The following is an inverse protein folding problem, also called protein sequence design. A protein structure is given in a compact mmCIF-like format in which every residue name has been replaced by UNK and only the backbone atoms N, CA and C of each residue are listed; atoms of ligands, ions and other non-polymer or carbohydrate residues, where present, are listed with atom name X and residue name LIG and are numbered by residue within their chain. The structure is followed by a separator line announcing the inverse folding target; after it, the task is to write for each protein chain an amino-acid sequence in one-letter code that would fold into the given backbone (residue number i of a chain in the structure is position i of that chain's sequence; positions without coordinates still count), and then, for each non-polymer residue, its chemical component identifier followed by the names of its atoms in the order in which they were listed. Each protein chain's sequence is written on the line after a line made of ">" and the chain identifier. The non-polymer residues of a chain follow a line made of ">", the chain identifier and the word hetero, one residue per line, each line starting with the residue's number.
data_IF_814174657744
#
_entry.id   IF_814174657744
#
_cell.length_a   1.000
_cell.length_b   1.000
_cell.length_c   1.000
_cell.angle_alpha   90.00
_cell.angle_beta   90.00
_cell.angle_gamma   90.00
#
_symmetry.space_group_name_H-M   'P 1'
#
loop_
_entity.id
_entity.type
_entity.pdbx_description
1 polymer ?
#
# COMPACT_ATOMS: atom_id res chain seq x y z
N UNK A 1 24.54 -33.96 23.26
CA UNK A 1 22.99 -34.15 22.75
C UNK A 1 22.09 -32.76 22.63
N UNK A 2 22.60 -31.92 21.30
CA UNK A 2 22.16 -30.47 21.42
C UNK A 2 20.93 -30.66 20.64
N UNK A 3 19.63 -30.35 21.04
CA UNK A 3 18.28 -30.02 20.34
C UNK A 3 18.56 -28.50 19.74
N UNK A 4 18.51 -28.83 18.83
CA UNK A 4 18.74 -27.30 18.19
C UNK A 4 16.71 -26.95 18.28
N UNK A 5 16.56 -26.05 18.86
CA UNK A 5 15.82 -24.58 18.49
C UNK A 5 15.70 -24.43 17.20
N UNK A 6 14.65 -24.55 16.69
CA UNK A 6 14.47 -24.29 15.34
C UNK A 6 13.90 -22.99 15.44
N UNK A 7 14.89 -21.53 15.30
CA UNK A 7 14.40 -20.38 15.71
C UNK A 7 13.81 -20.54 13.69
N UNK A 8 12.26 -20.52 13.49
CA UNK A 8 11.49 -20.35 12.27
C UNK A 8 12.26 -19.07 12.15
N UNK A 9 12.68 -19.01 10.70
CA UNK A 9 12.76 -17.28 9.94
C UNK A 9 12.42 -16.37 10.40
N UNK A 10 13.88 -15.66 10.28
CA UNK A 10 14.75 -14.55 9.75
C UNK A 10 13.70 -14.09 8.64
N UNK A 11 12.40 -13.55 8.28
CA UNK A 11 12.20 -12.72 7.90
C UNK A 11 12.99 -11.41 8.63
N UNK A 12 13.82 -11.06 7.64
CA UNK A 12 14.85 -9.85 7.29
C UNK A 12 13.81 -9.02 8.59
N UNK A 13 13.58 -8.58 9.36
CA UNK A 13 13.06 -7.29 10.01
C UNK A 13 13.38 -5.84 9.07
N UNK A 14 12.74 -5.49 7.85
CA UNK A 14 12.99 -4.52 6.64
C UNK A 14 13.16 -3.40 8.23
N UNK A 15 13.70 -2.53 8.09
CA UNK A 15 13.93 -1.42 9.36
C UNK A 15 12.56 -0.66 8.71
N UNK A 16 11.61 -1.00 8.15
CA UNK A 16 10.31 -0.21 7.55
C UNK A 16 9.03 -0.35 8.70
N UNK A 17 8.91 0.94 9.19
CA UNK A 17 7.81 0.61 10.07
C UNK A 17 6.21 0.77 8.41
N UNK A 18 5.20 -0.48 8.45
CA UNK A 18 4.77 -0.25 7.61
C UNK A 18 3.52 0.88 7.40
N UNK A 19 2.84 0.79 8.54
CA UNK A 19 1.84 1.44 9.19
C UNK A 19 2.25 3.26 9.33
N UNK A 20 3.72 3.46 9.08
CA UNK A 20 4.02 4.97 8.58
C UNK A 20 4.52 5.34 7.65
N UNK A 21 4.37 4.15 6.54
CA UNK A 21 5.07 4.59 5.08
C UNK A 21 3.90 5.48 4.39
N UNK A 22 4.67 6.94 3.96
CA UNK A 22 3.61 8.32 3.82
C UNK A 22 4.21 7.60 1.90
N UNK A 23 3.56 8.91 0.92
CA UNK A 23 4.20 8.50 -0.59
C UNK A 23 4.82 9.67 -0.49
N UNK A 24 5.48 10.51 0.38
CA UNK A 24 7.20 10.60 0.28
C UNK A 24 8.04 9.96 0.78
N UNK A 25 7.84 8.98 1.50
CA UNK A 25 9.15 7.96 2.15
C UNK A 25 8.75 7.22 0.89
N UNK A 26 7.61 6.66 0.03
CA UNK A 26 7.89 5.71 -0.99
C UNK A 26 8.55 5.99 -2.08
N UNK A 27 8.61 7.77 -2.66
CA UNK A 27 9.62 8.22 -3.58
C UNK A 27 10.62 8.46 -3.73
N UNK A 28 11.26 8.55 -2.20
CA UNK A 28 12.34 9.08 -1.53
C UNK A 28 13.13 6.97 -1.74
N UNK A 29 12.44 6.22 -1.10
CA UNK A 29 12.80 5.20 -1.22
C UNK A 29 12.69 3.99 -2.96
N UNK A 30 12.45 5.07 -3.97
CA UNK A 30 12.49 3.93 -5.23
C UNK A 30 10.87 3.29 -5.16
N UNK A 31 9.97 3.06 -4.25
CA UNK A 31 8.78 2.61 -4.24
C UNK A 31 7.72 3.14 -5.33
N UNK A 32 7.39 1.50 -5.68
CA UNK A 32 6.13 1.79 -6.56
C UNK A 32 4.94 1.84 -5.98
N UNK A 33 4.11 2.75 -5.88
CA UNK A 33 2.22 2.78 -4.91
C UNK A 33 1.28 2.14 -6.12
N UNK A 34 0.71 1.09 -6.00
CA UNK A 34 -0.52 1.08 -6.72
C UNK A 34 -1.94 1.31 -5.80
N UNK A 35 -2.92 1.57 -6.34
CA UNK A 35 -4.32 1.91 -6.02
C UNK A 35 -5.07 1.03 -6.70
N UNK A 36 -6.20 0.32 -6.44
CA UNK A 36 -7.21 -0.69 -6.71
C UNK A 36 -8.35 0.08 -7.09
N UNK A 37 -9.42 0.19 -7.86
CA UNK A 37 -10.99 1.11 -8.11
C UNK A 37 -12.12 -0.86 -7.49
N UNK A 38 -12.44 -0.91 -6.78
CA UNK A 38 -13.76 -1.91 -6.50
C UNK A 38 -14.35 -2.09 -7.34
N UNK A 39 -14.75 -0.76 -8.44
CA UNK A 39 -16.00 -1.14 -9.31
C UNK A 39 -15.17 -0.92 -10.80
N UNK A 40 -14.35 -1.23 -11.59
CA UNK A 40 -13.83 -1.90 -12.43
C UNK A 40 -12.09 -2.81 -12.69
N UNK A 41 -12.10 -3.10 -10.86
CA UNK A 41 -10.92 -3.73 -10.50
C UNK A 41 -9.69 -3.12 -11.14
N UNK A 42 -9.34 -2.38 -11.92
CA UNK A 42 -8.01 -1.74 -12.18
C UNK A 42 -6.90 -1.70 -10.97
N UNK A 43 -5.95 -1.94 -11.12
CA UNK A 43 -4.98 -0.67 -10.63
C UNK A 43 -4.23 0.00 -11.41
N UNK A 44 -4.10 1.18 -10.49
CA UNK A 44 -2.98 2.00 -11.19
C UNK A 44 -1.89 2.90 -10.35
N UNK A 45 -1.06 2.63 -10.84
CA UNK A 45 -0.04 3.30 -10.24
C UNK A 45 -0.30 5.08 -9.93
N UNK A 46 0.59 5.24 -8.84
CA UNK A 46 0.57 6.32 -8.35
C UNK A 46 2.08 7.44 -9.30
N UNK A 47 1.31 8.27 -9.55
CA UNK A 47 2.85 9.57 -9.89
C UNK A 47 3.48 10.05 -8.49
N UNK A 48 4.16 9.28 -8.14
CA UNK A 48 5.06 9.52 -6.83
C UNK A 48 5.82 10.87 -6.41
N UNK A 49 6.11 11.13 -8.11
CA UNK A 49 7.01 12.54 -7.94
C UNK A 49 6.04 13.46 -8.20
N UNK A 50 4.92 13.47 -8.80
CA UNK A 50 4.34 14.28 -8.84
C UNK A 50 3.30 14.59 -7.92
N UNK A 51 3.56 13.67 -6.47
CA UNK A 51 2.46 13.99 -5.20
C UNK A 51 3.54 13.69 -4.00
N UNK A 52 4.80 13.75 -4.42
CA UNK A 52 5.55 13.67 -3.00
C UNK A 52 5.84 15.08 -2.79
N UNK A 53 5.69 16.04 -3.53
CA UNK A 53 5.89 17.49 -3.30
C UNK A 53 4.82 18.31 -2.73
N UNK A 54 3.68 17.49 -2.44
CA UNK A 54 2.43 18.01 -1.88
C UNK A 54 2.13 17.49 -0.83
N UNK A 55 0.98 18.38 0.36
CA UNK A 55 0.91 18.46 1.72
C UNK A 55 -0.18 16.96 1.78
N UNK A 56 -0.34 16.43 1.15
CA UNK A 56 -0.87 14.97 1.14
C UNK A 56 -0.17 14.01 0.86
N UNK A 57 1.49 13.90 0.60
CA UNK A 57 2.26 12.94 0.66
C UNK A 57 3.21 12.77 2.11
N UNK A 58 2.84 13.49 3.12
CA UNK A 58 3.51 13.46 4.63
C UNK A 58 2.11 12.35 5.43
N UNK A 59 0.89 12.01 4.52
CA UNK A 59 -0.16 11.17 5.36
C UNK A 59 0.70 10.08 5.07
N UNK A 60 0.31 9.03 6.43
CA UNK A 60 0.26 7.45 6.02
C UNK A 60 -0.95 7.61 5.42
N UNK A 61 -0.30 6.19 4.21
CA UNK A 61 -1.16 5.48 3.11
C UNK A 61 -2.16 4.50 3.33
N UNK A 62 -2.70 4.36 5.08
CA UNK A 62 -3.88 4.31 5.09
C UNK A 62 -4.64 5.01 5.32
N UNK A 63 -4.48 6.29 5.85
CA UNK A 63 -4.91 7.15 6.17
C UNK A 63 -5.24 7.85 4.77
N UNK A 64 -4.86 7.85 3.80
CA UNK A 64 -4.99 8.31 2.59
C UNK A 64 -5.70 7.54 1.75
N UNK A 65 -6.01 6.29 2.38
CA UNK A 65 -6.83 5.20 1.38
C UNK A 65 -8.19 4.83 1.97
N UNK A 66 -8.39 5.61 3.55
CA UNK A 66 -9.36 5.84 4.17
C UNK A 66 -10.18 7.08 3.82
N UNK A 67 -9.71 8.06 3.97
CA UNK A 67 -10.11 9.68 3.29
C UNK A 67 -10.81 9.32 1.52
N UNK A 68 -11.11 10.31 1.31
CA UNK A 68 -11.48 10.71 -0.05
C UNK A 68 -10.28 11.32 -0.94
N UNK A 69 -8.97 11.67 -0.75
CA UNK A 69 -8.10 11.50 -2.12
C UNK A 69 -7.97 10.27 -2.72
N UNK A 70 -8.28 9.68 -2.96
CA UNK A 70 -8.07 8.57 -4.11
C UNK A 70 -9.38 8.22 -4.66
N UNK A 71 -9.59 8.91 -5.90
CA UNK A 71 -10.98 8.54 -6.49
C UNK A 71 -10.13 7.98 -8.50
N UNK A 72 -11.27 7.03 -8.28
CA UNK A 72 -10.98 6.44 -9.97
C UNK A 72 -11.52 7.46 -11.50
N UNK A 73 -10.92 7.74 -11.73
CA UNK A 73 -11.34 8.66 -12.96
C UNK A 73 -11.91 7.94 -14.34
N UNK A 74 -12.25 6.83 -14.48
CA UNK A 74 -12.08 5.82 -15.60
C UNK A 74 -14.12 5.94 -15.53
N UNK A 75 -14.49 6.54 -16.70
CA UNK A 75 -15.39 6.27 -17.46
C UNK A 75 -16.62 6.51 -16.35
N UNK A 76 -17.80 5.30 -16.36
CA UNK A 76 -18.38 4.95 -15.54
C UNK A 76 -18.34 4.38 -13.71
N UNK A 77 -17.01 4.46 -13.89
CA UNK A 77 -16.71 5.02 -12.04
C UNK A 77 -16.00 5.89 -11.71
N UNK A 78 -16.37 6.63 -11.85
CA UNK A 78 -15.66 8.29 -12.02
C UNK A 78 -16.31 8.85 -10.67
N UNK A 79 -15.04 8.97 -9.92
CA UNK A 79 -15.25 9.77 -8.46
C UNK A 79 -15.62 8.60 -7.41
N UNK A 80 -15.57 6.39 -7.98
CA UNK A 80 -15.37 6.02 -6.89
C UNK A 80 -14.22 5.63 -6.33
N UNK A 81 -14.18 5.65 -4.66
CA UNK A 81 -13.14 5.84 -3.99
C UNK A 81 -12.35 4.07 -4.21
N UNK A 82 -10.93 4.43 -3.89
CA UNK A 82 -10.08 3.57 -4.39
C UNK A 82 -10.62 2.24 -3.06
N UNK A 83 -10.51 0.88 -2.84
CA UNK A 83 -10.69 -0.01 -2.04
C UNK A 83 -9.52 -0.67 -1.63
N UNK A 84 -8.30 -0.61 -2.29
CA UNK A 84 -7.04 -1.22 -1.76
C UNK A 84 -6.05 -0.26 -2.63
N UNK A 85 -4.52 -0.35 -1.66
CA UNK A 85 -3.60 0.38 -2.15
C UNK A 85 -2.37 -0.65 -1.92
N UNK A 86 -1.44 -1.09 -2.84
CA UNK A 86 -0.38 -1.75 -2.68
C UNK A 86 1.10 -1.14 -2.75
N UNK A 87 2.23 -1.64 -2.00
CA UNK A 87 3.56 -0.84 -2.37
C UNK A 87 4.36 -1.97 -2.76
N UNK A 88 5.10 -1.88 -3.74
CA UNK A 88 6.07 -2.54 -3.93
C UNK A 88 7.59 -2.49 -4.65
N UNK A 89 8.35 -3.32 -4.37
CA UNK A 89 9.77 -3.12 -5.14
C UNK A 89 9.48 -3.09 -6.41
N UNK A 90 10.15 -2.35 -6.84
CA UNK A 90 10.53 -1.95 -8.61
C UNK A 90 11.96 -2.45 -8.72
N UNK A 91 12.18 -3.71 -8.42
CA UNK A 91 13.50 -4.44 -8.71
C UNK A 91 13.18 -4.81 -9.93
N UNK A 92 14.41 -5.32 -10.88
CA UNK A 92 14.51 -5.41 -12.29
C UNK A 92 14.55 -6.78 -12.58
N UNK A 93 13.09 -7.00 -12.76
CA UNK A 93 12.42 -7.90 -13.18
C UNK A 93 11.55 -8.86 -12.41
N UNK A 94 11.05 -8.14 -11.38
CA UNK A 94 10.47 -9.48 -10.41
C UNK A 94 9.55 -8.11 -9.34
N UNK A 95 8.69 -8.05 -9.40
CA UNK A 95 7.32 -6.90 -8.28
C UNK A 95 7.13 -7.81 -7.60
N UNK A 96 7.68 -7.28 -6.41
CA UNK A 96 6.99 -8.04 -4.89
C UNK A 96 6.61 -6.79 -4.10
N UNK A 97 5.18 -7.51 -3.74
CA UNK A 97 4.12 -6.68 -3.34
C UNK A 97 5.08 -6.57 -1.19
N UNK A 98 5.04 -5.67 -1.30
CA UNK A 98 5.83 -5.64 0.63
C UNK A 98 4.68 -5.61 1.19
N UNK A 99 4.20 -4.81 0.98
CA UNK A 99 2.10 -4.49 1.81
C UNK A 99 1.28 -3.92 1.43
N UNK A 100 -0.40 -4.35 1.70
CA UNK A 100 -1.48 -3.87 0.87
C UNK A 100 -1.83 -3.21 2.08
N UNK A 101 -2.50 -2.47 1.81
CA UNK A 101 -4.11 -2.26 2.36
C UNK A 101 -5.19 -2.35 1.98
N UNK A 102 -6.12 -2.98 2.39
CA UNK A 102 -7.47 -2.87 2.31
C UNK A 102 -8.64 -2.68 3.00
N UNK A 103 -9.46 -1.43 2.71
CA UNK A 103 -11.13 -1.18 2.92
C UNK A 103 -11.78 -1.59 3.31
N UNK A 104 -12.15 -1.81 4.42
CA UNK A 104 -13.68 -2.61 5.15
C UNK A 104 -14.38 -1.28 5.61
N UNK A 105 -15.83 -1.67 5.80
CA UNK A 105 -16.92 -1.15 6.56
C UNK A 105 -16.83 -1.62 7.54
N UNK A 106 -16.81 -0.08 8.52
CA UNK A 106 -17.12 -0.66 9.83
C UNK A 106 -18.03 0.73 10.37
N UNK A 107 -19.60 -0.44 10.40
CA UNK A 107 -20.35 0.34 10.84
C UNK A 107 -21.07 1.69 10.46
N UNK A 108 -21.16 1.69 8.91
CA UNK A 108 -21.47 2.23 8.20
C UNK A 108 -19.65 3.58 8.23
N UNK A 109 -18.30 3.41 8.86
CA UNK A 109 -17.58 3.82 8.24
C UNK A 109 -16.31 3.47 7.63
N UNK A 110 -15.72 3.73 7.17
CA UNK A 110 -14.69 3.41 5.63
C UNK A 110 -13.45 3.45 6.84
N UNK A 111 -12.74 1.99 7.20
CA UNK A 111 -11.54 1.45 7.51
C UNK A 111 -10.35 1.07 6.96
N UNK A 112 -9.55 1.27 6.52
CA UNK A 112 -8.28 0.65 5.98
C UNK A 112 -7.51 -0.25 6.64
N UNK A 113 -7.11 -1.36 7.16
CA UNK A 113 -6.38 -2.05 7.53
C UNK A 113 -4.99 -2.22 6.96
N UNK A 114 -3.48 -2.54 7.10
CA UNK A 114 -3.10 -3.46 6.47
C UNK A 114 -3.22 -4.92 6.24
N UNK A 115 -2.74 -5.61 5.02
CA UNK A 115 -2.79 -6.80 5.10
C UNK A 115 -1.14 -7.03 4.39
N UNK A 116 -0.65 -7.82 5.35
CA UNK A 116 0.95 -8.14 4.93
C UNK A 116 0.73 -9.38 4.02
N UNK A 117 1.43 -9.46 2.72
CA UNK A 117 1.18 -10.25 1.60
C UNK A 117 1.73 -11.95 2.64
N UNK A 118 1.01 -13.08 2.42
CA UNK A 118 1.70 -14.10 2.52
C UNK A 118 2.87 -14.39 2.39
N UNK A 119 3.44 -14.99 3.93
CA UNK A 119 5.27 -15.58 4.24
C UNK A 119 5.04 -16.52 3.21
N UNK A 120 6.05 -16.70 1.88
CA UNK A 120 6.41 -17.48 0.57
C UNK A 120 7.46 -18.41 1.82
#
# INVERSE_FOLDING_TARGET
>A
MFQFRSRMSTAARLPFQPHRLTLRACADLGLRVSVGCPSCRMARDLNLAALAGKPLAALPLGELLQGEALKCRRGRCHGVLASSLCVTWQDVGILRTLVEWRVWEVSGSRAARLVEPPAD
#
